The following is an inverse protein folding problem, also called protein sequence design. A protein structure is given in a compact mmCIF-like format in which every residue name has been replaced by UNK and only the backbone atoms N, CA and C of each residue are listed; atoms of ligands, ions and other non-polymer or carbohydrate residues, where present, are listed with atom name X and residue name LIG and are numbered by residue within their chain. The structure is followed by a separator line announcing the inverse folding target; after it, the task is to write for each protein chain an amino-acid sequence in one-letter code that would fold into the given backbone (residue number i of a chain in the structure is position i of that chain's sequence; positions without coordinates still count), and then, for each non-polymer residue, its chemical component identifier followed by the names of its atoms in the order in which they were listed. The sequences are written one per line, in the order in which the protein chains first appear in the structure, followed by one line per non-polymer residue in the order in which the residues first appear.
data_IF_190944361149
#
_entry.id   IF_190944361149
#
_cell.length_a   1.000
_cell.length_b   1.000
_cell.length_c   1.000
_cell.angle_alpha   90.00
_cell.angle_beta   90.00
_cell.angle_gamma   90.00
#
_symmetry.space_group_name_H-M   'P 1'
#
loop_
_entity.id
_entity.type
_entity.pdbx_description
1 polymer ?
#
# COMPACT_ATOMS: atom_id res chain seq x y z
N UNK A 1 5.13 45.46 34.53
CA UNK A 1 4.67 45.88 33.19
C UNK A 1 5.23 44.57 32.17
N UNK A 2 4.81 43.24 32.46
CA UNK A 2 3.34 42.42 32.17
C UNK A 2 3.66 42.47 30.61
N UNK A 3 4.04 41.36 29.78
CA UNK A 3 3.63 40.82 28.64
C UNK A 3 3.72 39.07 28.73
N UNK A 4 2.52 38.51 27.74
CA UNK A 4 1.72 38.09 28.29
C UNK A 4 1.85 36.01 27.57
N UNK A 5 0.70 35.98 28.04
CA UNK A 5 0.27 34.55 27.22
C UNK A 5 1.15 32.78 26.73
N UNK A 6 1.18 32.34 27.52
CA UNK A 6 0.54 30.40 26.61
C UNK A 6 -0.53 29.60 27.35
N UNK A 7 -1.42 29.88 26.37
CA UNK A 7 -1.68 27.98 26.39
C UNK A 7 -2.85 28.13 25.16
N UNK A 8 -3.33 26.97 24.57
CA UNK A 8 -2.90 25.66 24.17
C UNK A 8 -3.49 25.25 22.80
N UNK A 9 -2.31 24.28 22.17
CA UNK A 9 -2.48 23.91 20.73
C UNK A 9 -2.49 22.57 20.57
N UNK A 10 -3.15 21.49 20.81
CA UNK A 10 -3.46 20.08 20.13
C UNK A 10 -3.27 20.08 18.28
N UNK A 11 -2.31 19.07 18.28
CA UNK A 11 -1.98 18.12 17.10
C UNK A 11 -1.14 17.41 17.23
N UNK A 12 -1.24 16.36 16.52
CA UNK A 12 -0.07 15.12 16.24
C UNK A 12 0.63 15.38 15.05
N UNK A 13 2.02 15.85 15.21
CA UNK A 13 2.41 16.54 14.09
C UNK A 13 3.16 14.64 13.86
N UNK A 14 2.21 13.86 12.91
CA UNK A 14 2.58 12.74 11.81
C UNK A 14 3.29 13.34 10.60
N UNK A 15 4.14 13.13 10.61
CA UNK A 15 5.28 13.41 9.56
C UNK A 15 5.00 13.10 8.49
N UNK A 16 4.61 14.07 7.02
CA UNK A 16 4.60 13.74 6.24
C UNK A 16 5.64 13.94 5.18
N UNK A 17 6.91 13.08 4.93
CA UNK A 17 7.22 13.31 3.66
C UNK A 17 7.00 13.40 2.13
N UNK A 18 6.98 14.67 1.69
CA UNK A 18 6.16 14.95 0.73
C UNK A 18 6.96 14.65 -0.50
N UNK A 19 7.03 13.60 -1.54
CA UNK A 19 7.48 13.52 -2.20
C UNK A 19 6.24 13.56 -3.73
N UNK A 20 6.31 14.65 -4.17
CA UNK A 20 5.31 14.79 -5.92
C UNK A 20 6.76 15.19 -6.41
N UNK A 21 6.91 15.21 -8.05
CA UNK A 21 5.03 14.72 -8.93
C UNK A 21 4.78 13.65 -10.06
N UNK A 22 3.85 13.40 -10.66
CA UNK A 22 2.74 14.59 -11.34
C UNK A 22 1.71 14.17 -11.54
N UNK A 23 0.55 14.88 -11.04
CA UNK A 23 -0.85 14.95 -11.18
C UNK A 23 -1.35 14.44 -12.41
N UNK A 24 -2.48 13.58 -11.86
CA UNK A 24 -3.38 13.02 -12.09
C UNK A 24 -4.58 11.68 -11.41
N UNK A 25 -3.73 11.02 -10.94
CA UNK A 25 -4.55 10.27 -9.86
C UNK A 25 -4.88 10.99 -8.53
N UNK A 26 -6.17 11.61 -8.19
CA UNK A 26 -6.64 12.00 -6.86
C UNK A 26 -6.39 10.99 -5.91
N UNK A 27 -5.35 11.21 -5.05
CA UNK A 27 -5.11 10.89 -3.21
C UNK A 27 -6.35 9.16 -3.05
N UNK A 28 -5.71 8.55 -4.11
CA UNK A 28 -6.47 7.21 -3.33
C UNK A 28 -5.24 6.53 -2.62
N UNK A 29 -5.10 6.86 -1.36
CA UNK A 29 -4.02 6.31 -0.57
C UNK A 29 -4.58 5.11 0.20
N UNK A 30 -3.88 3.74 -0.06
CA UNK A 30 -3.97 2.41 0.32
C UNK A 30 -3.58 2.47 1.56
N UNK A 31 -3.99 1.98 2.69
CA UNK A 31 -3.56 1.57 4.10
C UNK A 31 -3.29 0.01 4.30
N UNK A 32 -1.86 -0.17 4.69
CA UNK A 32 -1.64 -1.67 5.04
C UNK A 32 -1.80 -1.48 6.71
N UNK A 33 -2.96 -2.14 7.31
CA UNK A 33 -3.22 -2.33 8.77
C UNK A 33 -2.53 -3.61 9.05
N UNK A 34 -2.85 -3.79 10.04
CA UNK A 34 -2.59 -5.13 10.84
C UNK A 34 -1.07 -5.65 10.53
N UNK A 35 0.39 -4.81 10.26
CA UNK A 35 1.07 -5.22 9.53
C UNK A 35 1.16 -5.70 8.07
N UNK A 36 0.55 -5.36 7.90
CA UNK A 36 -0.42 -5.72 6.26
C UNK A 36 -0.84 -7.01 5.97
N UNK A 37 -1.78 -7.65 7.08
CA UNK A 37 -2.93 -8.34 7.08
C UNK A 37 -4.33 -7.87 6.35
N UNK A 38 -4.49 -6.34 6.36
CA UNK A 38 -5.65 -5.81 5.63
C UNK A 38 -5.55 -4.78 5.01
N UNK A 39 -5.55 -4.26 3.98
CA UNK A 39 -5.48 -3.78 3.12
C UNK A 39 -6.96 -2.61 2.84
N UNK A 40 -6.45 -1.58 3.72
CA UNK A 40 -7.45 -0.64 3.90
C UNK A 40 -7.88 0.46 2.46
N UNK A 41 -8.63 0.24 1.94
CA UNK A 41 -9.05 1.24 0.62
C UNK A 41 -8.97 2.74 0.96
N UNK A 42 -8.72 3.89 0.54
CA UNK A 42 -8.80 5.37 0.88
C UNK A 42 -11.01 5.55 1.08
N UNK A 43 -11.39 4.69 0.60
CA UNK A 43 -13.19 4.81 0.87
C UNK A 43 -13.32 4.28 2.37
N UNK A 44 -12.15 3.70 3.27
CA UNK A 44 -12.45 3.05 4.14
C UNK A 44 -12.97 1.66 4.16
N UNK A 45 -12.66 0.79 3.38
CA UNK A 45 -13.00 -0.39 3.15
C UNK A 45 -11.96 -1.29 3.40
N UNK A 46 -12.18 -2.45 4.39
CA UNK A 46 -11.37 -3.37 4.94
C UNK A 46 -11.09 -4.45 4.14
N UNK A 47 -10.06 -5.16 3.23
CA UNK A 47 -9.62 -6.29 2.69
C UNK A 47 -8.98 -7.02 3.60
N UNK A 48 -9.17 -8.07 3.74
CA UNK A 48 -8.33 -9.37 4.58
C UNK A 48 -7.87 -9.88 3.15
N UNK A 49 -5.77 -9.08 3.65
CA UNK A 49 -5.14 -10.09 2.57
C UNK A 49 -4.92 -11.47 2.96
N UNK A 50 -4.35 -12.52 1.96
CA UNK A 50 -3.66 -13.71 2.45
C UNK A 50 -1.85 -13.38 2.83
N UNK A 51 -1.17 -14.42 3.21
CA UNK A 51 0.15 -14.29 3.33
C UNK A 51 0.80 -13.93 2.52
N UNK A 52 0.09 -14.55 1.04
CA UNK A 52 0.81 -14.27 -0.14
C UNK A 52 1.07 -12.60 -0.21
N UNK A 53 -0.37 -12.23 -0.62
CA UNK A 53 -0.30 -11.07 -0.68
C UNK A 53 0.24 -9.84 0.48
N UNK A 54 0.06 -10.03 1.51
CA UNK A 54 0.44 -9.47 2.42
C UNK A 54 2.11 -9.46 2.54
N UNK A 55 2.84 -10.22 1.60
CA UNK A 55 4.38 -10.68 1.53
C UNK A 55 4.43 -9.60 0.42
N UNK A 56 4.04 -9.62 -0.70
CA UNK A 56 3.87 -8.79 -1.75
C UNK A 56 3.80 -7.52 -1.26
N UNK A 57 3.30 -6.96 -0.70
CA UNK A 57 2.05 -5.37 -0.46
C UNK A 57 3.66 -5.26 0.27
N UNK A 58 3.83 -5.66 0.87
CA UNK A 58 4.92 -5.37 2.05
C UNK A 58 6.28 -5.16 1.54
N UNK A 59 6.40 -6.08 1.01
CA UNK A 59 8.03 -5.71 -0.41
C UNK A 59 7.68 -4.40 -0.77
N UNK A 60 6.66 -4.23 -1.98
CA UNK A 60 6.52 -3.04 -2.36
C UNK A 60 6.65 -2.19 -1.88
N UNK A 61 5.56 -2.34 -0.51
CA UNK A 61 5.98 -0.42 0.40
C UNK A 61 7.57 -0.98 0.92
N UNK A 62 7.71 -1.83 1.27
CA UNK A 62 9.80 -1.25 1.49
C UNK A 62 10.67 -0.86 0.19
N UNK A 63 9.73 -0.89 -0.79
CA UNK A 63 10.17 -0.38 -1.81
C UNK A 63 9.87 0.85 -2.79
N UNK A 64 10.84 2.03 -2.20
CA UNK A 64 10.59 3.33 -2.44
C UNK A 64 9.52 4.00 -3.93
N UNK A 65 10.22 2.97 -5.36
CA UNK A 65 10.14 3.03 -6.37
C UNK A 65 8.35 2.20 -6.69
N UNK A 66 7.79 1.45 -5.52
CA UNK A 66 6.93 0.82 -5.43
C UNK A 66 6.61 -0.37 -7.00
N UNK A 67 7.84 -0.62 -7.13
CA UNK A 67 7.71 -1.93 -8.23
C UNK A 67 8.65 -3.07 -7.26
N UNK A 68 8.87 -4.28 -7.97
CA UNK A 68 8.59 -5.61 -7.40
C UNK A 68 8.93 -6.25 -8.85
N UNK A 69 10.31 -6.57 -8.62
CA UNK A 69 11.12 -7.11 -9.78
C UNK A 69 10.75 -9.04 -9.69
N UNK A 70 10.69 -9.54 -10.40
CA UNK A 70 10.60 -11.13 -10.44
C UNK A 70 11.43 -11.61 -9.59
N UNK A 71 12.64 -11.00 -9.08
CA UNK A 71 13.97 -11.49 -8.05
C UNK A 71 13.36 -11.41 -7.01
N UNK A 72 12.93 -10.17 -6.87
CA UNK A 72 12.63 -9.84 -5.11
C UNK A 72 11.72 -10.04 -5.19
N UNK A 73 10.77 -10.54 -5.99
CA UNK A 73 8.92 -11.64 -5.77
C UNK A 73 9.36 -12.89 -5.34
N UNK A 74 10.17 -13.54 -6.09
CA UNK A 74 10.93 -14.97 -5.90
C UNK A 74 11.63 -14.96 -3.95
N UNK A 75 12.55 -14.25 -3.67
CA UNK A 75 13.45 -13.89 -2.55
C UNK A 75 12.12 -13.49 -1.51
N UNK A 76 10.94 -12.33 -1.73
CA UNK A 76 9.88 -12.54 -0.67
C UNK A 76 9.22 -13.30 -0.76
N UNK A 77 8.79 -14.38 -1.56
CA UNK A 77 7.70 -15.60 -1.25
C UNK A 77 8.82 -16.92 -1.36
N UNK A 78 9.60 -17.36 -0.58
CA UNK A 78 9.89 -18.45 -0.82
C UNK A 78 9.02 -19.51 -1.13
N UNK A 79 8.62 -20.66 -1.81
CA UNK A 79 8.19 -21.69 -2.17
C UNK A 79 6.74 -21.50 -2.89
N UNK A 80 6.72 -20.11 -3.05
CA UNK A 80 5.50 -19.63 -3.96
C UNK A 80 5.96 -19.73 -5.35
N UNK A 81 4.92 -20.00 -6.28
CA UNK A 81 5.15 -19.13 -7.83
C UNK A 81 4.09 -17.54 -7.96
N UNK A 82 4.83 -17.34 -8.69
CA UNK A 82 3.93 -16.16 -10.12
C UNK A 82 2.55 -16.64 -10.08
N UNK A 83 2.45 -17.53 -10.48
CA UNK A 83 0.48 -17.77 -10.68
C UNK A 83 -0.02 -17.53 -9.58
N UNK A 84 0.40 -18.22 -7.78
CA UNK A 84 -0.38 -18.60 -6.73
C UNK A 84 -0.95 -16.96 -6.52
N UNK A 85 0.62 -16.34 -6.97
CA UNK A 85 0.09 -14.54 -6.80
C UNK A 85 -0.88 -14.04 -7.62
N UNK A 86 -0.18 -14.56 -9.07
CA UNK A 86 -1.60 -13.45 -9.28
C UNK A 86 -3.10 -14.33 -9.55
N UNK A 87 -3.17 -15.27 -8.90
CA UNK A 87 -4.77 -16.00 -8.40
C UNK A 87 -4.89 -15.09 -6.76
N UNK A 88 -4.33 -15.07 -5.89
CA UNK A 88 -4.46 -14.50 -5.18
C UNK A 88 -4.57 -13.08 -5.45
N UNK A 89 -3.88 -12.47 -6.03
CA UNK A 89 -4.10 -10.86 -6.80
C UNK A 89 -5.22 -10.85 -7.30
N UNK A 90 -5.63 -11.77 -8.28
CA UNK A 90 -7.13 -11.56 -8.97
C UNK A 90 -8.38 -12.13 -8.08
N UNK A 91 -8.46 -12.64 -7.03
CA UNK A 91 -9.35 -13.01 -5.68
C UNK A 91 -9.39 -11.51 -5.27
N UNK A 92 -7.90 -11.05 -4.54
CA UNK A 92 -8.38 -9.63 -4.08
C UNK A 92 -8.71 -8.49 -5.22
N UNK A 93 -8.51 -8.43 -6.15
CA UNK A 93 -8.86 -7.38 -6.94
C UNK A 93 -10.43 -7.41 -7.05
N UNK A 94 -10.73 -8.85 -7.23
CA UNK A 94 -12.26 -9.17 -7.43
C UNK A 94 -13.33 -8.63 -5.83
N UNK A 95 -12.49 -9.14 -4.74
CA UNK A 95 -13.14 -8.02 -3.80
C UNK A 95 -13.13 -6.74 -3.28
N UNK A 96 -11.87 -6.39 -4.22
CA UNK A 96 -11.80 -4.58 -4.06
C UNK A 96 -13.06 -3.87 -5.23
N UNK A 97 -12.91 -4.86 -6.22
CA UNK A 97 -13.75 -4.57 -7.14
C UNK A 97 -15.48 -4.81 -7.29
N UNK A 98 -15.44 -5.79 -5.79
CA UNK A 98 -17.19 -5.55 -5.49
C UNK A 98 -17.28 -4.19 -4.19
N UNK A 99 -15.96 -4.22 -3.78
CA UNK A 99 -16.61 -2.19 -2.88
C UNK A 99 -16.55 -1.64 -3.62
N UNK A 100 -16.62 -1.71 -5.12
CA UNK A 100 -16.60 -0.38 -6.00
C UNK A 100 -15.48 -0.16 -6.37
N UNK A 101 -14.08 -0.70 -5.62
CA UNK A 101 -12.66 0.31 -6.16
C UNK A 101 -12.15 -0.66 -7.52
N UNK A 102 -10.74 -0.15 -7.63
CA UNK A 102 -9.85 -0.86 -8.68
C UNK A 102 -8.61 -0.80 -7.78
N UNK A 103 -8.15 -1.94 -7.50
CA UNK A 103 -6.80 -1.98 -7.32
C UNK A 103 -5.72 -1.59 -8.10
N UNK A 104 -4.79 -0.67 -8.25
CA UNK A 104 -3.94 0.00 -8.61
C UNK A 104 -2.62 -1.30 -8.82
N UNK A 105 -2.71 -2.26 -8.77
CA UNK A 105 -1.55 -2.98 -9.23
C UNK A 105 -1.39 -3.33 -10.07
N UNK A 106 -0.55 -3.44 -11.08
CA UNK A 106 -0.16 -4.08 -12.74
C UNK A 106 1.01 -4.73 -12.30
N UNK A 107 0.75 -5.94 -13.30
CA UNK A 107 1.68 -6.42 -14.01
C UNK A 107 2.06 -6.15 -14.57
N UNK A 108 3.96 -6.13 -15.19
CA UNK A 108 4.39 -5.57 -16.07
C UNK A 108 5.50 -6.57 -16.74
N UNK A 109 5.41 -7.14 -18.06
CA UNK A 109 5.97 -8.21 -18.46
C UNK A 109 7.56 -8.00 -18.42
N UNK A 110 8.36 -8.58 -17.80
CA UNK A 110 9.40 -8.09 -18.27
C UNK A 110 10.36 -7.80 -16.43
N UNK A 111 9.42 -6.60 -16.34
CA UNK A 111 9.43 -5.94 -14.86
C UNK A 111 9.05 -6.17 -13.77
N UNK A 112 8.13 -7.49 -13.46
CA UNK A 112 7.26 -8.09 -12.31
C UNK A 112 5.94 -7.16 -12.07
N UNK A 113 5.95 -6.72 -10.51
CA UNK A 113 4.42 -5.56 -10.27
C UNK A 113 5.28 -4.72 -9.89
N UNK A 114 3.98 -3.66 -10.37
CA UNK A 114 4.07 -2.46 -9.84
C UNK A 114 2.63 -1.80 -9.29
N UNK A 115 3.21 -0.84 -8.37
CA UNK A 115 1.95 -0.44 -7.53
C UNK A 115 2.13 1.36 -8.16
N UNK A 116 0.78 1.53 -8.90
CA UNK A 116 0.82 3.14 -8.98
C UNK A 116 -0.09 3.73 -8.20
N UNK A 117 -1.02 3.20 -6.92
CA UNK A 117 -1.35 4.20 -6.11
C UNK A 117 -0.23 4.39 -4.81
N UNK A 118 -0.73 5.38 -4.12
CA UNK A 118 0.16 5.80 -2.84
C UNK A 118 -0.37 4.59 -1.17
N UNK A 119 0.62 3.58 -1.63
CA UNK A 119 0.87 2.83 -0.42
C UNK A 119 1.57 3.35 0.84
N UNK A 120 0.99 2.84 2.14
CA UNK A 120 1.33 3.48 3.30
C UNK A 120 0.95 2.31 4.25
N UNK A 121 2.17 1.34 4.91
CA UNK A 121 2.20 0.83 6.36
C UNK A 121 2.46 1.74 7.39
N UNK A 122 1.22 1.30 8.08
CA UNK A 122 0.75 1.83 9.33
C UNK A 122 1.43 1.02 10.19
N UNK A 123 2.55 1.39 11.02
CA UNK A 123 3.23 1.42 12.04
C UNK A 123 2.40 1.05 13.35
N UNK A 124 2.32 -0.18 13.59
CA UNK A 124 1.57 -0.66 15.20
C UNK A 124 2.66 -0.22 16.14
#
# INVERSE_FOLDING_TARGET
MTQPLTAPGLAAEASPDAQTPPAAAAAETWQLLYRGWVLSTPHGVRISLTALERVCFLAIADHPGRELSRDILMKALPGSSLRTLNVAISRLRKKVSDAGMELPLHTVHGMGYVFLGHLHVQPS
#
